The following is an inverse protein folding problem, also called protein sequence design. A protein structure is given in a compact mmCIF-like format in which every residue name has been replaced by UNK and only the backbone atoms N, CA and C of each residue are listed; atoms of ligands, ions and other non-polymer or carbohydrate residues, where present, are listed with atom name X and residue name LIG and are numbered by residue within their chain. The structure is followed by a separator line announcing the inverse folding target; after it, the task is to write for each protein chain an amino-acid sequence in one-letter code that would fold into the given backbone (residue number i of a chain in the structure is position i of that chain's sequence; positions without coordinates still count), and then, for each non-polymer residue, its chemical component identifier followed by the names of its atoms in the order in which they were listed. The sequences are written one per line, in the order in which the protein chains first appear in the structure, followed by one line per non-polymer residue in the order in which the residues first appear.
data_IF_919514472472
#
_entry.id   IF_919514472472
#
_cell.length_a   1.000
_cell.length_b   1.000
_cell.length_c   1.000
_cell.angle_alpha   90.00
_cell.angle_beta   90.00
_cell.angle_gamma   90.00
#
_symmetry.space_group_name_H-M   'P 1'
#
loop_
_entity.id
_entity.type
_entity.pdbx_description
1 polymer ?
#
# COMPACT_ATOMS: atom_id res chain seq x y z
N UNK A 1 80.33 -10.51 -31.36
CA UNK A 1 79.78 -9.91 -29.33
C UNK A 1 79.02 -10.74 -28.25
N UNK A 2 80.09 -11.77 -27.03
CA UNK A 2 79.71 -11.27 -26.14
C UNK A 2 78.59 -11.83 -25.87
N UNK A 3 78.24 -12.75 -24.83
CA UNK A 3 78.63 -13.20 -23.13
C UNK A 3 77.32 -12.40 -22.45
N UNK A 4 76.61 -12.79 -21.81
CA UNK A 4 76.81 -14.22 -20.78
C UNK A 4 74.78 -14.09 -20.47
N UNK A 5 74.76 -15.83 -20.19
CA UNK A 5 74.19 -16.79 -19.25
C UNK A 5 73.82 -15.88 -17.70
N UNK A 6 73.06 -16.62 -17.28
CA UNK A 6 72.16 -18.02 -16.61
C UNK A 6 70.94 -17.76 -15.77
N UNK A 7 70.42 -18.79 -16.17
CA UNK A 7 69.47 -19.06 -14.68
C UNK A 7 68.47 -18.85 -13.56
N UNK A 8 67.83 -19.14 -13.45
CA UNK A 8 67.25 -20.52 -13.19
C UNK A 8 65.72 -21.00 -12.53
N UNK A 9 64.98 -21.44 -13.35
CA UNK A 9 64.05 -23.01 -12.54
C UNK A 9 62.41 -22.49 -12.47
N UNK A 10 61.65 -23.13 -13.05
CA UNK A 10 60.44 -24.26 -11.84
C UNK A 10 59.05 -23.08 -11.61
N UNK A 11 58.15 -23.17 -11.60
CA UNK A 11 57.34 -24.72 -11.68
C UNK A 11 55.73 -24.27 -12.08
N UNK A 12 55.32 -25.30 -13.06
CA UNK A 12 53.74 -24.77 -12.75
C UNK A 12 52.90 -25.21 -12.16
N UNK A 13 51.55 -24.44 -11.66
CA UNK A 13 50.56 -24.79 -11.08
C UNK A 13 49.52 -24.60 -11.86
N UNK A 14 49.21 -25.94 -12.78
CA UNK A 14 47.82 -25.77 -13.62
C UNK A 14 46.56 -26.23 -13.07
N UNK A 15 45.42 -25.72 -12.76
CA UNK A 15 44.31 -25.55 -12.54
C UNK A 15 43.51 -24.98 -13.05
N UNK A 16 42.76 -25.57 -14.50
CA UNK A 16 41.62 -25.25 -15.25
C UNK A 16 40.71 -26.18 -14.59
N UNK A 17 39.64 -25.27 -14.20
CA UNK A 17 38.46 -25.80 -14.04
C UNK A 17 37.33 -24.66 -14.55
N UNK A 18 37.23 -24.64 -15.45
CA UNK A 18 35.92 -24.05 -16.11
C UNK A 18 34.50 -24.56 -15.46
N UNK A 19 33.52 -23.38 -14.80
CA UNK A 19 31.91 -24.08 -14.90
C UNK A 19 31.35 -22.95 -13.99
N UNK A 20 30.40 -21.74 -14.76
CA UNK A 20 29.81 -21.37 -14.30
C UNK A 20 28.62 -22.05 -13.59
N UNK A 21 28.23 -21.09 -12.21
CA UNK A 21 26.89 -20.60 -12.48
C UNK A 21 26.69 -19.72 -10.94
N UNK A 22 26.67 -18.09 -11.47
CA UNK A 22 25.60 -16.71 -10.71
C UNK A 22 26.15 -16.95 -9.54
N UNK A 23 26.60 -16.13 -8.53
CA UNK A 23 26.34 -16.16 -7.26
C UNK A 23 27.01 -14.03 -7.17
N UNK A 24 25.99 -13.07 -6.90
CA UNK A 24 26.60 -11.92 -7.14
C UNK A 24 25.89 -11.42 -5.29
N UNK A 25 26.27 -12.11 -4.35
CA UNK A 25 26.44 -10.66 -2.95
C UNK A 25 27.40 -11.70 -2.05
N UNK A 26 28.80 -11.70 -2.25
CA UNK A 26 29.75 -11.77 -0.98
C UNK A 26 30.44 -10.31 -0.87
N UNK A 27 30.17 -10.02 0.78
CA UNK A 27 31.13 -9.35 1.16
C UNK A 27 32.25 -9.36 1.32
N UNK A 28 33.31 -8.63 1.05
CA UNK A 28 35.01 -8.87 0.90
C UNK A 28 35.07 -8.02 2.14
N UNK A 29 35.33 -8.95 3.10
CA UNK A 29 36.33 -9.03 4.50
C UNK A 29 37.74 -7.88 3.87
N UNK A 30 38.38 -6.86 4.14
CA UNK A 30 39.44 -5.95 3.63
C UNK A 30 40.62 -6.78 4.55
N UNK A 31 41.42 -7.91 3.92
CA UNK A 31 42.66 -8.26 4.74
C UNK A 31 43.32 -7.45 4.97
N UNK A 32 43.61 -6.72 5.69
CA UNK A 32 45.01 -6.01 5.66
C UNK A 32 46.60 -6.51 6.01
N UNK A 33 47.04 -7.07 4.49
CA UNK A 33 48.58 -7.31 5.08
C UNK A 33 49.57 -6.26 4.31
N UNK A 34 50.54 -5.87 5.52
CA UNK A 34 51.71 -5.10 6.00
C UNK A 34 52.65 -5.96 5.07
N UNK A 35 53.42 -5.26 4.17
CA UNK A 35 55.16 -5.50 4.15
C UNK A 35 55.45 -4.22 3.49
N UNK A 36 56.56 -3.32 4.12
CA UNK A 36 56.94 -2.25 4.12
C UNK A 36 57.78 -2.15 2.88
N UNK A 37 58.46 -0.62 2.18
CA UNK A 37 59.51 -0.39 1.75
C UNK A 37 59.56 0.80 0.94
N UNK A 38 59.91 1.67 1.73
CA UNK A 38 60.44 3.16 1.46
C UNK A 38 60.15 3.41 0.13
N UNK A 39 59.78 4.58 -0.48
CA UNK A 39 59.78 5.64 -1.56
C UNK A 39 58.94 7.03 -1.48
N UNK A 40 59.37 8.03 -1.52
CA UNK A 40 58.74 9.26 -1.40
C UNK A 40 57.96 9.67 -2.34
N UNK A 41 56.95 10.30 -2.12
CA UNK A 41 56.42 11.31 -3.00
C UNK A 41 54.63 11.60 -2.59
N UNK A 42 54.50 12.64 -1.59
CA UNK A 42 52.76 12.64 -1.12
C UNK A 42 52.63 14.13 -2.42
N UNK A 43 51.61 14.08 -2.77
CA UNK A 43 50.71 14.82 -3.72
C UNK A 43 50.48 14.20 -5.04
N UNK A 44 49.75 13.47 -5.05
CA UNK A 44 48.49 13.25 -6.23
C UNK A 44 47.32 11.92 -6.39
N UNK A 45 47.30 11.74 -5.16
CA UNK A 45 45.90 10.62 -4.72
C UNK A 45 44.82 11.57 -4.48
N UNK A 46 44.30 12.38 -4.96
CA UNK A 46 43.22 13.16 -3.98
C UNK A 46 42.02 13.45 -5.62
N UNK A 47 41.81 12.04 -6.03
CA UNK A 47 40.71 11.77 -7.04
C UNK A 47 39.83 10.00 -6.88
N UNK A 48 40.12 9.94 -6.18
CA UNK A 48 39.07 8.47 -4.95
C UNK A 48 38.06 9.09 -4.98
N UNK A 49 36.97 8.49 -6.39
CA UNK A 49 35.60 8.72 -6.59
C UNK A 49 34.61 9.07 -4.90
N UNK A 50 34.08 10.10 -4.99
CA UNK A 50 33.21 10.62 -4.29
C UNK A 50 32.00 9.40 -4.74
N UNK A 51 31.87 8.08 -4.58
CA UNK A 51 30.28 7.57 -4.44
C UNK A 51 29.65 8.50 -3.45
N UNK A 52 28.95 9.33 -4.21
CA UNK A 52 27.41 9.80 -4.13
C UNK A 52 26.78 8.55 -3.89
N UNK A 53 26.95 8.19 -2.43
CA UNK A 53 25.69 7.92 -1.58
C UNK A 53 24.59 8.25 -2.27
N UNK A 54 23.62 7.21 -3.27
CA UNK A 54 22.50 7.62 -3.32
C UNK A 54 21.77 7.12 -2.56
N UNK A 55 21.60 8.02 -1.42
CA UNK A 55 20.50 8.22 -0.15
C UNK A 55 19.61 8.11 -1.17
N UNK A 56 18.78 7.42 -0.94
CA UNK A 56 17.45 6.67 -0.84
C UNK A 56 16.70 7.63 -0.14
N UNK A 57 15.46 8.27 -0.58
CA UNK A 57 15.05 9.31 0.48
C UNK A 57 14.38 8.66 0.93
N UNK A 58 14.43 8.07 2.50
CA UNK A 58 14.00 7.30 3.60
C UNK A 58 13.04 7.93 4.65
N UNK A 59 12.63 8.81 3.74
CA UNK A 59 11.62 9.55 4.81
C UNK A 59 10.10 8.71 5.12
N UNK A 60 9.56 9.30 6.06
CA UNK A 60 8.44 8.32 6.61
C UNK A 60 7.20 8.42 6.01
N UNK A 61 6.66 7.83 5.27
CA UNK A 61 5.14 8.05 4.77
C UNK A 61 4.86 9.26 5.53
N UNK A 62 3.64 9.78 4.99
CA UNK A 62 2.55 10.80 5.58
C UNK A 62 1.44 10.72 4.57
N UNK A 63 -0.01 10.48 5.55
CA UNK A 63 -0.89 10.43 5.24
C UNK A 63 -1.66 11.99 5.33
N UNK A 64 -1.73 12.63 4.31
CA UNK A 64 -2.78 14.23 4.17
C UNK A 64 -4.23 13.76 4.40
N UNK A 65 -4.52 13.30 3.18
CA UNK A 65 -6.09 12.84 3.36
C UNK A 65 -6.76 11.31 3.01
N UNK A 66 -7.70 10.89 3.50
CA UNK A 66 -8.09 9.70 2.73
C UNK A 66 -9.77 9.91 2.45
N UNK A 67 -10.15 9.39 0.90
CA UNK A 67 -11.46 9.61 0.56
C UNK A 67 -11.53 8.79 -0.65
N UNK A 68 -13.15 8.13 -0.29
CA UNK A 68 -12.93 7.32 -1.80
C UNK A 68 -13.16 8.26 -2.98
N UNK A 69 -13.12 7.08 -4.42
CA UNK A 69 -12.46 8.07 -5.33
C UNK A 69 -13.40 9.08 -6.24
N UNK A 70 -14.41 9.16 -5.74
CA UNK A 70 -15.86 10.40 -6.00
C UNK A 70 -15.49 11.45 -4.73
N UNK A 71 -14.84 10.96 -3.69
CA UNK A 71 -14.35 12.24 -2.29
C UNK A 71 -15.71 12.18 -1.49
N UNK A 72 -15.65 11.30 -1.29
CA UNK A 72 -16.66 11.05 0.10
C UNK A 72 -15.64 10.60 1.22
N UNK A 73 -16.21 10.68 2.25
CA UNK A 73 -14.69 9.84 3.49
C UNK A 73 -16.09 9.17 4.57
N UNK A 74 -17.22 8.13 3.60
CA UNK A 74 -18.09 7.27 4.37
C UNK A 74 -17.60 6.02 3.19
N UNK A 75 -17.94 5.01 3.81
CA UNK A 75 -17.95 3.60 2.64
C UNK A 75 -19.55 3.02 3.58
N UNK A 76 -19.92 1.83 3.28
CA UNK A 76 -21.01 0.88 3.48
C UNK A 76 -20.32 0.00 3.53
N UNK A 77 -21.23 -0.31 4.88
CA UNK A 77 -21.08 -1.82 5.15
C UNK A 77 -21.24 -2.53 3.35
N UNK A 78 -20.50 -3.98 3.98
CA UNK A 78 -21.16 -5.50 2.43
C UNK A 78 -21.05 -4.28 1.59
N UNK A 79 -19.87 -3.90 1.33
CA UNK A 79 -19.85 -2.59 0.47
C UNK A 79 -18.33 -2.73 -0.11
N UNK A 80 -17.96 -3.04 -1.28
CA UNK A 80 -16.95 -2.30 -1.78
C UNK A 80 -16.59 -0.84 -2.17
N UNK A 81 -15.62 -0.37 -1.61
CA UNK A 81 -15.10 0.94 -1.94
C UNK A 81 -13.60 1.16 -2.50
N UNK A 82 -13.52 2.04 -3.65
CA UNK A 82 -12.59 2.57 -4.09
C UNK A 82 -11.79 3.58 -3.38
N UNK A 83 -10.80 3.73 -3.23
CA UNK A 83 -9.99 4.49 -2.07
C UNK A 83 -9.59 5.25 -2.42
N UNK A 84 -8.80 6.88 -2.85
CA UNK A 84 -7.38 7.42 -3.05
C UNK A 84 -7.16 8.23 -1.26
N UNK A 85 -5.56 7.63 -0.97
CA UNK A 85 -5.00 7.83 0.16
C UNK A 85 -3.78 9.17 -0.42
N UNK A 86 -4.01 10.24 0.07
CA UNK A 86 -3.44 11.09 -0.45
C UNK A 86 -1.48 11.40 0.68
N UNK A 87 -1.00 11.66 0.55
CA UNK A 87 0.25 11.97 1.00
C UNK A 87 1.48 12.30 0.51
N UNK A 88 2.76 12.05 1.31
CA UNK A 88 4.01 12.05 1.00
C UNK A 88 4.98 10.70 1.30
N UNK A 89 5.76 10.23 0.20
CA UNK A 89 7.11 9.36 0.34
C UNK A 89 5.87 7.90 0.26
N UNK A 90 4.74 7.91 -0.34
CA UNK A 90 3.89 6.55 -0.63
C UNK A 90 4.64 5.68 -1.80
N UNK A 91 5.61 6.29 -2.60
CA UNK A 91 6.12 5.10 -3.66
C UNK A 91 6.40 3.67 -3.20
N UNK A 92 6.68 3.48 -2.26
CA UNK A 92 7.20 2.06 -1.96
C UNK A 92 6.14 1.81 -1.04
N UNK A 93 4.83 1.91 -0.98
CA UNK A 93 3.70 1.70 -0.08
C UNK A 93 3.75 -0.27 -0.30
N UNK A 94 3.34 -1.01 0.76
CA UNK A 94 3.56 -2.38 0.80
C UNK A 94 2.07 -2.69 1.16
N UNK A 95 1.41 -2.36 1.93
CA UNK A 95 -0.12 -2.06 2.45
C UNK A 95 -0.28 -1.49 2.76
N UNK A 96 -1.89 -1.28 2.45
CA UNK A 96 -3.04 -0.20 3.55
C UNK A 96 -3.72 -1.21 3.79
N UNK A 97 -4.48 -0.63 5.15
CA UNK A 97 -5.54 -1.10 5.77
C UNK A 97 -6.30 -0.08 6.15
N UNK A 98 -7.59 -0.70 6.11
CA UNK A 98 -8.73 0.37 7.23
C UNK A 98 -9.17 -0.27 7.74
N UNK A 99 -9.64 0.28 9.21
CA UNK A 99 -9.45 -0.75 10.42
C UNK A 99 -8.74 -2.06 10.42
N UNK A 100 -9.19 -3.12 10.37
CA UNK A 100 -8.88 -4.67 10.25
C UNK A 100 -9.21 -4.93 9.22
N UNK A 101 -9.60 -4.33 8.14
CA UNK A 101 -9.82 -4.70 6.44
C UNK A 101 -8.51 -4.26 6.09
N UNK A 102 -7.50 -5.66 5.15
CA UNK A 102 -6.65 -5.52 4.14
C UNK A 102 -7.14 -4.71 3.19
N UNK A 103 -6.80 -3.82 2.40
CA UNK A 103 -6.68 -3.18 1.19
C UNK A 103 -6.36 -3.87 0.05
N UNK A 104 -6.88 -3.47 -1.01
CA UNK A 104 -5.88 -3.98 -2.07
C UNK A 104 -5.36 -3.04 -3.36
N UNK A 105 -3.91 -2.82 -3.30
CA UNK A 105 -3.18 -1.70 -3.80
C UNK A 105 -3.44 -1.81 -5.18
N UNK A 106 -4.38 -1.16 -5.80
CA UNK A 106 -4.64 -0.40 -7.50
C UNK A 106 -3.51 0.03 -7.75
N UNK A 107 -3.08 1.40 -7.76
CA UNK A 107 -2.23 1.79 -7.67
C UNK A 107 -0.90 2.47 -6.83
N UNK A 108 0.38 3.11 -7.39
CA UNK A 108 0.81 4.05 -6.08
C UNK A 108 2.07 4.99 -7.11
N UNK A 109 2.24 6.06 -6.30
CA UNK A 109 3.01 7.13 -6.79
C UNK A 109 3.28 7.71 -5.85
N UNK A 110 4.08 8.63 -5.54
CA UNK A 110 5.04 9.71 -4.71
C UNK A 110 3.80 10.13 -3.52
N UNK A 111 2.88 10.39 -3.74
CA UNK A 111 1.93 11.64 -2.75
C UNK A 111 0.11 10.68 -3.55
N UNK A 112 0.34 9.51 -3.87
CA UNK A 112 -0.99 8.69 -4.15
C UNK A 112 -0.87 7.37 -3.93
N UNK A 113 -1.22 6.87 -3.10
CA UNK A 113 -2.46 5.29 -3.09
C UNK A 113 -3.75 5.16 -3.34
N UNK A 114 -4.00 4.37 -4.69
CA UNK A 114 -5.35 3.86 -4.49
C UNK A 114 -5.40 2.22 -4.10
N UNK A 115 -6.54 2.26 -3.74
CA UNK A 115 -6.51 0.89 -3.24
C UNK A 115 -8.24 0.70 -3.31
N UNK A 116 -8.60 -0.95 -3.54
CA UNK A 116 -10.03 -0.98 -2.88
C UNK A 116 -9.83 -1.82 -1.78
N UNK A 117 -11.44 -1.31 -0.81
CA UNK A 117 -11.25 -1.93 0.45
C UNK A 117 -12.67 -2.40 0.48
N UNK A 118 -12.95 -3.89 0.82
CA UNK A 118 -14.24 -4.37 1.50
C UNK A 118 -14.16 -3.92 2.72
N UNK A 119 -15.38 -3.42 3.32
CA UNK A 119 -16.15 -3.43 4.56
C UNK A 119 -16.78 -4.42 5.18
N UNK A 120 -16.67 -5.51 6.29
CA UNK A 120 -17.41 -6.62 6.34
C UNK A 120 -18.90 -6.28 6.69
N UNK A 121 -19.97 -6.95 6.79
CA UNK A 121 -21.08 -7.06 7.84
C UNK A 121 -20.94 -6.64 9.15
N UNK A 122 -21.71 -5.79 10.02
CA UNK A 122 -21.41 -5.70 10.84
C UNK A 122 -20.63 -4.12 11.72
N UNK A 123 -19.84 -4.10 10.42
CA UNK A 123 -18.78 -2.89 10.91
C UNK A 123 -19.25 -1.62 11.12
N UNK A 124 -19.28 -1.43 12.12
CA UNK A 124 -20.13 0.26 11.80
C UNK A 124 -18.96 1.58 12.65
N UNK A 125 -19.01 3.04 12.16
CA UNK A 125 -17.94 3.48 12.88
C UNK A 125 -17.11 4.31 12.29
N UNK A 126 -15.93 5.23 13.13
CA UNK A 126 -14.98 5.60 12.56
C UNK A 126 -13.94 4.47 12.19
N UNK A 127 -13.31 4.44 11.15
CA UNK A 127 -12.03 3.41 11.37
C UNK A 127 -10.78 4.48 10.51
N UNK A 128 -9.74 4.12 10.98
CA UNK A 128 -8.33 4.29 10.99
C UNK A 128 -7.89 3.84 9.76
N UNK A 129 -7.13 4.47 8.59
CA UNK A 129 -6.27 4.26 7.67
C UNK A 129 -5.04 4.13 7.84
N UNK A 130 -4.32 2.69 7.60
CA UNK A 130 -2.78 2.30 7.91
C UNK A 130 -1.95 2.45 6.57
N UNK A 131 -1.06 3.00 6.16
CA UNK A 131 -0.14 2.77 5.11
C UNK A 131 1.14 2.57 5.13
N UNK A 132 1.74 0.95 5.27
CA UNK A 132 3.21 0.56 5.51
C UNK A 132 4.00 0.79 4.31
N UNK A 133 5.13 1.42 3.87
CA UNK A 133 6.04 1.55 3.22
C UNK A 133 7.43 0.58 3.58
N UNK A 134 8.01 0.76 2.28
CA UNK A 134 9.63 0.28 3.26
C UNK A 134 9.96 1.25 4.26
N UNK A 135 10.00 2.92 3.81
CA UNK A 135 11.18 3.56 5.25
C UNK A 135 9.71 3.67 6.55
N UNK A 136 8.53 2.97 6.59
CA UNK A 136 7.94 3.29 7.62
C UNK A 136 6.47 2.94 7.87
N UNK A 137 5.31 3.06 8.69
CA UNK A 137 4.11 3.22 8.45
C UNK A 137 3.44 4.57 8.81
N UNK A 138 2.73 4.88 8.10
CA UNK A 138 1.68 6.00 8.67
C UNK A 138 0.36 5.89 8.72
N UNK A 139 -0.30 5.93 10.15
CA UNK A 139 -1.74 5.76 10.40
C UNK A 139 -2.63 7.01 10.68
N UNK A 140 -3.59 7.19 9.55
CA UNK A 140 -4.47 8.43 9.65
C UNK A 140 -5.97 7.98 10.48
N UNK A 141 -5.92 7.98 11.90
CA UNK A 141 -7.04 8.13 12.55
C UNK A 141 -8.35 8.73 12.27
N UNK A 142 -9.56 8.02 12.50
CA UNK A 142 -10.57 8.46 12.15
C UNK A 142 -11.12 8.50 10.74
N UNK A 143 -10.26 8.26 9.76
CA UNK A 143 -9.86 8.92 8.14
C UNK A 143 -11.40 8.22 7.44
N UNK A 144 -11.79 7.09 8.08
CA UNK A 144 -13.20 7.14 7.14
C UNK A 144 -14.11 7.27 7.84
N UNK A 145 -15.81 6.91 8.12
CA UNK A 145 -16.97 5.91 8.65
C UNK A 145 -17.20 5.11 7.52
N UNK A 146 -17.22 4.09 8.60
CA UNK A 146 -18.48 2.85 7.67
C UNK A 146 -19.70 2.86 8.72
N UNK A 147 -20.30 2.67 7.89
CA UNK A 147 -21.74 3.15 7.50
C UNK A 147 -22.99 1.98 7.31
N UNK A 148 -24.47 1.74 8.00
CA UNK A 148 -24.96 1.21 7.48
C UNK A 148 -25.29 1.38 6.02
N UNK A 149 -26.38 0.64 5.63
CA UNK A 149 -26.42 0.43 4.35
C UNK A 149 -28.07 1.39 4.41
N UNK A 150 -27.39 2.60 3.92
CA UNK A 150 -28.81 4.35 4.14
C UNK A 150 -29.18 4.29 3.30
N UNK A 151 -30.51 4.52 3.37
CA UNK A 151 -31.88 4.61 2.01
C UNK A 151 -32.18 6.36 2.28
N UNK A 152 -32.71 6.66 0.84
CA UNK A 152 -33.31 7.67 0.93
C UNK A 152 -34.74 7.98 -0.05
N UNK A 153 -35.74 8.04 -0.25
CA UNK A 153 -36.89 7.74 -1.23
C UNK A 153 -36.59 8.61 -2.40
N UNK A 154 -35.80 10.07 -2.26
CA UNK A 154 -35.04 11.03 -3.21
C UNK A 154 -33.71 10.81 -3.25
N UNK A 155 -33.13 9.41 -3.23
CA UNK A 155 -31.80 9.18 -4.19
C UNK A 155 -31.93 8.42 -5.36
N UNK A 156 -30.84 8.87 -6.29
CA UNK A 156 -31.01 8.30 -7.65
C UNK A 156 -29.22 7.74 -7.53
N UNK A 157 -29.31 6.52 -7.19
CA UNK A 157 -27.66 5.88 -7.68
C UNK A 157 -26.53 6.00 -6.57
N UNK A 158 -27.20 6.40 -5.40
CA UNK A 158 -25.77 6.71 -4.46
C UNK A 158 -25.27 5.17 -4.02
N UNK A 159 -24.38 5.58 -3.02
CA UNK A 159 -23.20 4.61 -2.88
C UNK A 159 -23.91 3.53 -1.18
N UNK A 160 -25.30 4.25 -0.66
CA UNK A 160 -25.20 3.65 0.83
C UNK A 160 -25.52 3.88 1.52
N UNK A 161 -24.51 4.89 1.43
CA UNK A 161 -24.28 6.01 2.98
C UNK A 161 -24.90 7.44 3.29
N UNK A 162 -24.74 7.87 4.37
CA UNK A 162 -25.41 9.36 4.58
C UNK A 162 -24.53 10.20 3.84
N UNK A 163 -24.06 10.45 3.19
CA UNK A 163 -23.58 11.14 2.35
C UNK A 163 -23.48 10.94 0.44
N UNK A 164 -24.16 9.97 0.53
CA UNK A 164 -24.38 9.62 -0.77
C UNK A 164 -25.32 8.07 -0.63
N UNK A 165 -26.95 8.20 0.01
CA UNK A 165 -28.00 7.60 0.13
C UNK A 165 -28.42 6.71 -1.13
N UNK A 166 -28.62 5.74 -1.02
CA UNK A 166 -28.90 4.95 -2.09
C UNK A 166 -30.60 4.51 -2.46
N UNK A 167 -31.52 4.13 -3.42
CA UNK A 167 -32.82 4.08 -3.28
C UNK A 167 -32.69 3.00 -3.11
N UNK A 168 -33.77 2.79 -1.97
CA UNK A 168 -34.79 1.50 -1.48
C UNK A 168 -34.49 0.21 -2.41
N UNK A 169 -35.47 0.83 -3.36
CA UNK A 169 -35.44 -0.05 -4.74
C UNK A 169 -34.48 -0.80 -5.27
N UNK A 170 -33.11 -0.20 -4.89
CA UNK A 170 -31.97 -0.39 -5.29
C UNK A 170 -31.30 -1.98 -5.18
N UNK A 171 -31.78 -2.05 -3.91
CA UNK A 171 -31.71 -3.29 -2.57
C UNK A 171 -32.42 -4.56 -3.92
N UNK A 172 -33.04 -4.75 -4.91
CA UNK A 172 -33.71 -5.26 -5.69
C UNK A 172 -31.91 -5.93 -6.95
N UNK A 173 -30.83 -5.27 -6.88
CA UNK A 173 -29.97 -5.45 -7.82
C UNK A 173 -28.85 -6.15 -6.45
N UNK A 174 -28.61 -5.79 -5.37
CA UNK A 174 -27.58 -5.46 -4.36
C UNK A 174 -27.97 -5.57 -2.68
N UNK A 175 -28.54 -6.70 -2.34
CA UNK A 175 -29.05 -7.35 -1.71
C UNK A 175 -28.36 -7.10 -0.17
N UNK A 176 -28.88 -6.75 0.51
CA UNK A 176 -28.30 -6.48 2.20
C UNK A 176 -28.09 -8.25 2.49
N UNK A 177 -26.75 -8.67 3.43
CA UNK A 177 -27.13 -9.58 3.83
C UNK A 177 -27.39 -9.80 5.27
N UNK A 178 -27.27 -11.31 5.64
CA UNK A 178 -27.50 -11.30 7.24
C UNK A 178 -26.22 -10.82 8.05
N UNK A 179 -26.37 -10.14 9.31
CA UNK A 179 -26.04 -9.29 10.28
C UNK A 179 -26.05 -7.77 9.58
N UNK A 180 -26.71 -7.02 8.15
CA UNK A 180 -25.93 -6.11 8.12
C UNK A 180 -27.44 -5.09 9.02
N UNK A 181 -27.29 -3.72 8.71
CA UNK A 181 -28.00 -2.93 9.31
C UNK A 181 -28.51 -1.57 8.10
N UNK A 182 -29.77 -1.85 8.39
CA UNK A 182 -30.49 -0.72 6.73
C UNK A 182 -31.29 0.40 7.30
N UNK A 183 -30.40 1.80 7.24
CA UNK A 183 -30.76 2.90 7.74
C UNK A 183 -32.02 3.05 6.63
N UNK A 184 -33.56 3.62 7.00
CA UNK A 184 -34.11 4.22 6.29
C UNK A 184 -34.14 5.84 6.90
N UNK A 185 -34.15 6.73 5.98
CA UNK A 185 -34.20 8.16 5.71
C UNK A 185 -35.78 8.33 5.71
N UNK A 186 -35.95 9.32 6.54
CA UNK A 186 -37.38 9.90 6.35
C UNK A 186 -38.23 10.43 5.32
N UNK A 187 -39.28 10.20 4.93
CA UNK A 187 -39.73 9.95 3.70
C UNK A 187 -40.57 8.74 3.13
N UNK A 188 -41.59 9.01 2.17
CA UNK A 188 -42.31 7.64 1.60
C UNK A 188 -41.59 6.88 0.94
N UNK A 189 -41.29 5.34 0.85
CA UNK A 189 -40.62 4.85 -0.18
C UNK A 189 -41.62 4.23 -0.86
N UNK A 190 -41.71 4.24 -2.54
CA UNK A 190 -42.47 3.72 -3.01
C UNK A 190 -41.51 2.66 -4.41
N UNK A 191 -41.72 1.65 -4.44
CA UNK A 191 -40.72 0.99 -5.32
C UNK A 191 -42.07 -0.15 -5.98
N UNK A 192 -42.00 -0.55 -7.22
CA UNK A 192 -42.69 -0.64 -8.53
C UNK A 192 -42.79 -2.42 -8.29
N UNK A 193 -41.58 -2.74 -7.75
CA UNK A 193 -41.47 -4.57 -7.49
C UNK A 193 -41.55 -4.83 -5.78
N UNK A 194 -41.66 -6.28 -5.61
CA UNK A 194 -41.49 -6.82 -4.24
C UNK A 194 -40.14 -6.94 -3.58
N UNK A 195 -39.84 -6.27 -2.63
CA UNK A 195 -38.26 -6.25 -2.09
C UNK A 195 -38.24 -7.36 -1.21
N UNK A 196 -37.61 -8.70 -1.78
CA UNK A 196 -37.05 -9.83 -1.29
C UNK A 196 -35.92 -9.20 0.31
N UNK A 197 -36.18 -9.36 1.35
CA UNK A 197 -35.53 -9.07 2.13
C UNK A 197 -35.09 -10.52 3.38
N UNK A 198 -33.83 -10.73 2.87
CA UNK A 198 -33.02 -11.80 3.73
C UNK A 198 -33.51 -11.82 5.10
N UNK A 199 -33.72 -13.01 6.19
CA UNK A 199 -33.82 -13.26 7.59
C UNK A 199 -32.28 -12.50 8.01
N UNK A 200 -32.38 -12.05 9.33
CA UNK A 200 -31.53 -11.67 9.78
C UNK A 200 -30.66 -10.30 9.11
N UNK A 201 -31.64 -9.43 8.83
CA UNK A 201 -31.37 -7.75 8.66
C UNK A 201 -32.08 -6.97 9.65
N UNK A 202 -31.48 -6.13 10.06
CA UNK A 202 -31.51 -5.44 11.09
C UNK A 202 -32.54 -3.82 10.17
N UNK A 203 -33.61 -3.66 10.31
CA UNK A 203 -34.20 -2.16 10.01
C UNK A 203 -33.94 -0.96 10.86
N UNK A 204 -33.69 0.14 10.45
CA UNK A 204 -33.94 1.06 11.22
C UNK A 204 -33.95 2.81 11.00
N UNK A 205 -34.69 3.90 11.99
CA UNK A 205 -35.19 4.98 11.23
C UNK A 205 -36.04 5.72 11.17
N UNK A 206 -36.83 6.69 10.72
CA UNK A 206 -37.90 7.20 10.90
C UNK A 206 -38.88 7.02 9.41
N UNK A 207 -38.20 6.39 8.32
CA UNK A 207 -38.84 5.74 7.35
C UNK A 207 -39.69 4.43 7.52
N UNK A 208 -40.18 3.87 8.28
CA UNK A 208 -40.40 2.60 8.60
C UNK A 208 -41.80 2.14 8.84
N UNK A 209 -42.57 3.77 8.62
CA UNK A 209 -44.09 3.71 9.40
C UNK A 209 -45.13 2.95 8.38
#
# INVERSE_FOLDING_TARGET
MRYLDDHVINRACRGHLAGMTNRYLLFIPVAVLGCGGAGMQPDELDELDELESVQADTAAPVITSVMTDDGFRQIRQDGLSHLVVRGNHLDTATSVTVGASLAEIEGIAPHEVRASVFAPPGLLGHVDVTVVTAAGTATRPDALRVTPWVMSPTAVGGHGTFQSPMNLCDLEFDPAQPGDTVQLLAGVYECSSFLDLNDGITFEGAGRD
#
